data_IF_972374753545
#
_entry.id   IF_972374753545
#
_cell.length_a   1.000
_cell.length_b   1.000
_cell.length_c   1.000
_cell.angle_alpha   90.00
_cell.angle_beta   90.00
_cell.angle_gamma   90.00
#
_symmetry.space_group_name_H-M   'P 1'
#
loop_
_entity.id
_entity.type
_entity.pdbx_description
1 polymer ?
#
# COMPACT_ATOMS: atom_id res chain seq x y z
N UNK A 1 -47.70 -21.49 1.53
CA UNK A 1 -47.34 -20.06 1.68
C UNK A 1 -47.28 -19.72 3.18
N UNK A 2 -48.30 -20.26 3.43
CA UNK A 2 -48.46 -20.12 5.78
C UNK A 2 -47.44 -21.00 6.78
N UNK A 3 -47.53 -22.43 5.91
CA UNK A 3 -46.68 -23.03 6.83
C UNK A 3 -45.30 -22.86 7.49
N UNK A 4 -44.42 -22.15 6.69
CA UNK A 4 -43.14 -21.68 6.79
C UNK A 4 -43.01 -20.47 7.27
N UNK A 5 -44.49 -19.67 6.97
CA UNK A 5 -44.50 -18.28 8.77
C UNK A 5 -44.53 -18.89 9.98
N UNK A 6 -45.70 -19.96 10.20
CA UNK A 6 -45.98 -20.65 11.17
C UNK A 6 -44.72 -21.36 11.84
N UNK A 7 -43.50 -21.79 10.91
CA UNK A 7 -42.48 -22.54 11.65
C UNK A 7 -41.89 -21.54 12.23
N UNK A 8 -41.62 -20.25 11.51
CA UNK A 8 -40.85 -19.13 11.60
C UNK A 8 -41.69 -18.62 13.11
N UNK A 9 -43.08 -18.70 13.37
CA UNK A 9 -43.51 -18.34 14.74
C UNK A 9 -42.80 -18.88 15.36
N UNK A 10 -43.12 -20.00 15.22
CA UNK A 10 -43.11 -21.21 16.37
C UNK A 10 -41.36 -21.16 16.65
N UNK A 11 -40.63 -21.02 15.55
CA UNK A 11 -39.41 -20.86 16.17
C UNK A 11 -38.62 -20.10 16.74
N UNK A 12 -39.61 -18.67 16.44
CA UNK A 12 -39.17 -17.80 17.80
C UNK A 12 -39.55 -17.32 18.57
N UNK A 13 -40.91 -18.52 19.11
CA UNK A 13 -41.60 -18.27 20.09
C UNK A 13 -40.37 -19.10 20.94
N UNK A 14 -40.02 -20.46 20.42
CA UNK A 14 -39.06 -21.24 21.36
C UNK A 14 -37.66 -20.67 20.99
N UNK A 15 -37.18 -19.87 20.16
CA UNK A 15 -35.65 -18.90 20.62
C UNK A 15 -36.09 -17.76 22.06
N UNK A 16 -37.67 -17.29 22.14
CA UNK A 16 -37.29 -16.24 23.61
C UNK A 16 -37.92 -17.03 24.97
N UNK A 17 -38.19 -18.59 24.89
CA UNK A 17 -38.11 -19.07 25.87
C UNK A 17 -36.23 -19.91 26.47
N UNK A 18 -35.26 -18.97 25.52
CA UNK A 18 -34.06 -20.05 25.56
C UNK A 18 -33.40 -18.99 25.01
N UNK A 19 -33.58 -17.45 25.41
CA UNK A 19 -32.72 -16.30 25.11
C UNK A 19 -31.32 -16.58 24.85
N UNK A 20 -31.06 -16.51 26.61
CA UNK A 20 -29.74 -16.58 27.56
C UNK A 20 -29.03 -17.94 25.82
N UNK A 21 -28.83 -18.44 26.26
CA UNK A 21 -28.46 -20.29 25.52
C UNK A 21 -28.34 -19.83 24.04
N UNK A 22 -29.19 -19.48 23.34
CA UNK A 22 -29.18 -18.76 21.97
C UNK A 22 -28.05 -17.87 21.67
N UNK A 23 -28.01 -16.75 22.50
CA UNK A 23 -27.72 -15.57 22.76
C UNK A 23 -26.10 -15.86 23.04
N UNK A 24 -25.98 -16.82 23.85
CA UNK A 24 -24.65 -17.39 24.42
C UNK A 24 -23.67 -17.61 22.72
N UNK A 25 -24.83 -19.10 22.37
CA UNK A 25 -24.22 -19.46 20.74
C UNK A 25 -23.98 -18.49 19.72
N UNK A 26 -25.09 -17.20 19.46
CA UNK A 26 -24.98 -16.28 18.89
C UNK A 26 -22.95 -15.83 18.69
N UNK A 27 -22.98 -15.54 20.36
CA UNK A 27 -21.84 -14.80 20.70
C UNK A 27 -20.51 -15.42 19.88
N UNK A 28 -20.85 -16.73 21.07
CA UNK A 28 -19.54 -17.56 20.58
C UNK A 28 -19.30 -17.73 18.79
N UNK A 29 -20.08 -17.76 17.48
CA UNK A 29 -19.89 -17.57 16.70
C UNK A 29 -19.68 -16.11 15.98
N UNK A 30 -19.96 -15.39 16.56
CA UNK A 30 -20.10 -14.10 16.46
C UNK A 30 -18.50 -13.88 16.57
N UNK A 31 -17.62 -14.03 17.65
CA UNK A 31 -16.27 -14.25 17.88
C UNK A 31 -15.41 -14.78 17.09
N UNK A 32 -15.95 -15.74 16.83
CA UNK A 32 -15.01 -16.82 15.92
C UNK A 32 -15.15 -16.12 14.93
N UNK A 33 -15.79 -15.12 14.01
CA UNK A 33 -16.20 -14.68 13.06
C UNK A 33 -15.51 -13.50 12.75
N UNK A 34 -15.61 -13.00 13.93
CA UNK A 34 -14.44 -11.55 13.99
C UNK A 34 -13.39 -11.79 14.24
N UNK A 35 -12.68 -12.89 14.89
CA UNK A 35 -10.94 -13.42 14.79
C UNK A 35 -10.86 -13.52 13.37
N UNK A 36 -11.98 -14.70 12.57
CA UNK A 36 -11.42 -14.33 11.45
C UNK A 36 -11.18 -13.21 9.97
N UNK A 37 -12.34 -12.48 10.63
CA UNK A 37 -12.53 -11.38 9.79
C UNK A 37 -11.46 -10.74 9.88
N UNK A 38 -10.86 -10.26 11.46
CA UNK A 38 -9.90 -9.51 11.89
C UNK A 38 -8.34 -10.09 11.35
N UNK A 39 -8.33 -11.58 11.12
CA UNK A 39 -7.05 -11.64 10.32
C UNK A 39 -6.56 -11.41 9.17
N UNK A 40 -8.13 -11.69 8.40
CA UNK A 40 -8.60 -11.27 6.94
C UNK A 40 -7.66 -9.82 6.63
N UNK A 41 -8.64 -8.96 7.57
CA UNK A 41 -8.40 -7.30 6.85
C UNK A 41 -7.00 -6.85 8.09
N UNK A 42 -6.30 -7.39 9.33
CA UNK A 42 -4.69 -7.24 8.86
C UNK A 42 -4.04 -7.78 8.41
N UNK A 43 -3.76 -8.65 7.40
CA UNK A 43 -3.41 -9.36 5.57
C UNK A 43 -3.43 -8.16 5.09
N UNK A 44 -4.95 -7.62 4.53
CA UNK A 44 -5.16 -6.68 3.81
C UNK A 44 -4.28 -5.38 4.19
N UNK A 45 -4.40 -4.88 5.53
CA UNK A 45 -3.90 -3.80 5.60
C UNK A 45 -2.10 -4.08 5.86
N UNK A 46 -1.86 -4.64 6.48
CA UNK A 46 -0.54 -5.26 5.71
C UNK A 46 -0.02 -5.62 4.28
N UNK A 47 -0.59 -6.04 3.29
CA UNK A 47 -0.51 -5.30 1.73
C UNK A 47 -0.56 -4.27 1.67
N UNK A 48 -1.56 -3.46 1.63
CA UNK A 48 -1.80 -2.20 1.44
C UNK A 48 -0.77 -1.17 1.66
N UNK A 49 -0.14 -1.47 3.21
CA UNK A 49 1.01 -0.60 3.53
C UNK A 49 2.51 -1.35 3.22
N UNK A 50 2.73 -2.25 3.32
CA UNK A 50 3.90 -3.01 2.92
C UNK A 50 4.02 -3.15 1.31
N UNK A 51 3.25 -3.30 0.48
CA UNK A 51 3.39 -2.84 -0.65
C UNK A 51 3.86 -1.51 -1.28
N UNK A 52 3.37 -0.78 -0.34
CA UNK A 52 3.77 0.85 -0.86
C UNK A 52 5.08 1.10 -0.11
N UNK A 53 5.77 0.10 0.80
CA UNK A 53 7.22 0.59 1.26
C UNK A 53 8.39 -0.96 0.83
N UNK A 54 8.06 -1.86 0.21
CA UNK A 54 8.61 -3.04 0.16
C UNK A 54 8.66 -3.03 -1.50
N UNK A 55 8.46 -2.49 -2.26
CA UNK A 55 8.38 -2.58 -3.77
C UNK A 55 9.00 -0.93 -4.45
N UNK A 56 8.86 -0.29 -3.25
CA UNK A 56 9.48 0.98 -3.52
C UNK A 56 11.11 1.48 -3.14
N UNK A 57 11.90 1.75 -4.51
CA UNK A 57 13.39 2.09 -4.73
C UNK A 57 14.23 2.40 -2.75
N UNK A 58 14.68 1.91 -2.67
CA UNK A 58 15.08 2.07 -1.23
C UNK A 58 16.29 3.32 -0.98
N UNK A 59 16.55 3.84 -2.36
CA UNK A 59 17.97 4.94 -2.33
C UNK A 59 16.88 6.25 -3.76
N UNK A 60 16.69 7.19 -3.18
CA UNK A 60 16.51 7.76 -4.47
C UNK A 60 17.35 9.02 -4.43
N UNK A 61 18.27 8.87 -5.64
CA UNK A 61 19.25 9.92 -5.88
C UNK A 61 18.85 11.17 -6.88
N UNK A 62 18.40 12.57 -6.12
CA UNK A 62 17.81 13.59 -6.59
C UNK A 62 19.53 13.89 -7.67
N UNK A 63 18.60 14.46 -8.78
CA UNK A 63 20.18 15.10 -9.89
C UNK A 63 19.04 16.45 -9.89
N UNK A 64 20.15 17.26 -10.40
CA UNK A 64 20.76 18.83 -10.43
C UNK A 64 20.28 18.65 -11.40
N UNK A 65 19.38 20.32 -11.78
CA UNK A 65 19.34 20.82 -13.33
C UNK A 65 20.21 20.85 -14.08
N UNK A 66 20.89 20.97 -13.95
CA UNK A 66 22.44 21.62 -15.08
C UNK A 66 23.61 20.27 -15.26
N UNK A 67 23.10 18.87 -15.14
CA UNK A 67 23.92 17.82 -15.27
C UNK A 67 22.92 17.61 -16.86
N UNK A 68 24.28 17.71 -17.64
CA UNK A 68 24.07 17.68 -19.00
C UNK A 68 23.58 15.93 -19.62
N UNK A 69 22.89 15.77 -20.82
CA UNK A 69 22.35 13.98 -21.09
C UNK A 69 23.57 13.48 -21.03
N UNK A 70 24.69 13.22 -20.86
CA UNK A 70 25.36 12.42 -20.80
C UNK A 70 25.56 12.13 -19.64
N UNK A 71 25.67 12.81 -18.67
CA UNK A 71 25.93 12.78 -17.12
C UNK A 71 25.21 11.89 -16.54
N UNK A 72 24.11 11.78 -17.07
CA UNK A 72 23.16 10.69 -16.07
C UNK A 72 23.02 9.26 -16.50
N UNK A 73 23.56 9.22 -17.67
CA UNK A 73 24.14 7.72 -18.29
C UNK A 73 24.89 6.90 -17.66
N UNK A 74 26.01 7.84 -17.66
CA UNK A 74 27.08 7.46 -17.15
C UNK A 74 26.90 6.97 -15.19
N UNK A 75 26.39 7.50 -14.85
CA UNK A 75 25.83 7.82 -13.32
C UNK A 75 24.96 6.43 -13.07
N UNK A 76 23.99 5.90 -13.97
CA UNK A 76 23.15 4.99 -13.84
C UNK A 76 24.10 3.64 -14.11
N UNK A 77 25.00 3.86 -15.22
CA UNK A 77 25.87 2.46 -15.39
C UNK A 77 26.83 2.37 -14.24
N UNK A 78 27.13 3.33 -13.23
CA UNK A 78 28.21 3.08 -12.61
C UNK A 78 26.90 2.41 -11.29
N UNK A 79 25.94 3.04 -11.06
CA UNK A 79 25.09 2.34 -9.97
C UNK A 79 24.88 1.05 -10.27
N UNK A 80 24.08 0.77 -11.47
CA UNK A 80 24.37 -0.58 -11.69
C UNK A 80 25.48 -1.57 -11.47
N UNK A 81 26.59 -1.22 -11.45
CA UNK A 81 27.62 -2.12 -11.65
C UNK A 81 27.65 -2.38 -9.93
N UNK A 82 27.16 -2.00 -9.00
CA UNK A 82 27.01 -2.33 -7.58
C UNK A 82 26.39 -4.00 -7.22
N UNK A 83 27.04 -4.61 -6.72
CA UNK A 83 26.57 -6.20 -6.94
C UNK A 83 25.29 -5.93 -5.87
N UNK A 84 25.00 -4.83 -4.96
CA UNK A 84 24.29 -4.89 -3.82
C UNK A 84 22.80 -4.25 -4.61
N UNK A 85 23.04 -3.24 -6.19
CA UNK A 85 21.91 -3.22 -6.43
C UNK A 85 21.23 -4.17 -7.31
N UNK A 86 19.82 -3.90 -7.25
CA UNK A 86 19.18 -4.80 -8.23
C UNK A 86 18.56 -4.43 -9.44
N UNK A 87 18.12 -3.36 -8.88
CA UNK A 87 17.80 -2.20 -10.80
C UNK A 87 17.84 -0.58 -10.03
N UNK A 88 18.04 0.00 -11.30
CA UNK A 88 18.42 1.14 -11.13
C UNK A 88 17.35 2.32 -12.53
N UNK A 89 16.25 2.86 -11.77
CA UNK A 89 15.84 3.63 -13.17
C UNK A 89 15.96 5.41 -12.88
N UNK A 90 16.17 5.58 -14.28
CA UNK A 90 16.17 7.28 -14.20
C UNK A 90 14.62 7.58 -14.38
N UNK A 91 13.91 8.82 -13.50
CA UNK A 91 12.87 9.19 -13.32
C UNK A 91 12.80 10.60 -13.85
N UNK A 92 12.66 10.97 -14.82
CA UNK A 92 12.53 12.49 -15.19
C UNK A 92 11.43 13.16 -14.76
N UNK A 93 11.27 15.13 -14.59
CA UNK A 93 10.71 15.81 -14.31
C UNK A 93 9.08 15.52 -14.34
N UNK A 94 8.97 15.01 -15.64
CA UNK A 94 7.65 14.49 -16.30
C UNK A 94 7.08 13.61 -15.29
N UNK A 95 7.52 12.78 -15.35
CA UNK A 95 7.38 11.42 -14.71
C UNK A 95 6.64 12.04 -12.73
N UNK A 96 8.11 12.74 -12.09
CA UNK A 96 7.94 12.89 -11.02
C UNK A 96 6.55 13.68 -10.81
N UNK A 97 6.25 14.79 -11.85
CA UNK A 97 4.92 15.60 -11.43
C UNK A 97 3.56 14.20 -11.52
N UNK A 98 3.80 13.28 -12.47
CA UNK A 98 2.42 12.82 -12.49
C UNK A 98 2.31 12.17 -11.82
N UNK A 99 2.70 11.35 -10.88
CA UNK A 99 3.29 10.50 -9.78
C UNK A 99 2.91 11.22 -8.65
N UNK A 100 3.48 12.77 -8.37
CA UNK A 100 3.08 13.55 -7.62
C UNK A 100 1.23 14.09 -7.34
N UNK A 101 1.03 14.05 -9.19
CA UNK A 101 -0.48 14.41 -9.09
C UNK A 101 -1.12 12.90 -8.61
N UNK A 102 -0.65 11.66 -8.71
CA UNK A 102 -1.78 10.99 -8.57
C UNK A 102 -1.42 10.46 -6.72
N UNK A 103 -0.10 11.08 -6.01
CA UNK A 103 -0.43 10.40 -5.27
C UNK A 103 -0.72 11.71 -3.93
N UNK A 104 -1.66 13.17 -4.60
CA UNK A 104 -2.16 13.47 -3.90
C UNK A 104 -3.08 14.05 -4.34
N UNK A 105 -3.51 13.36 -5.40
CA UNK A 105 -5.03 13.75 -5.86
C UNK A 105 -5.84 13.73 -5.17
N UNK A 106 -5.94 13.02 -3.72
CA UNK A 106 -6.99 13.56 -2.60
C UNK A 106 -6.63 14.56 -2.05
N UNK A 107 -5.90 15.55 -2.11
CA UNK A 107 -5.55 17.09 -1.68
C UNK A 107 -5.23 17.84 -2.63
N UNK A 108 -6.04 18.40 -3.34
CA UNK A 108 -6.16 19.27 -4.35
C UNK A 108 -5.03 20.98 -3.66
N UNK A 109 -5.39 21.45 -2.71
CA UNK A 109 -4.50 22.33 -2.23
C UNK A 109 -3.00 22.03 -2.28
N UNK A 110 -2.54 20.94 -2.50
CA UNK A 110 -1.16 20.73 -2.93
C UNK A 110 -0.76 20.63 -4.19
N UNK A 111 -1.47 19.85 -4.76
CA UNK A 111 -1.34 20.09 -6.44
C UNK A 111 -1.39 21.35 -7.12
N UNK A 112 -2.28 22.59 -6.70
CA UNK A 112 -2.43 24.21 -7.32
C UNK A 112 -1.41 24.67 -6.84
N UNK A 113 -0.67 24.56 -5.60
CA UNK A 113 0.72 25.01 -4.96
C UNK A 113 2.02 24.84 -5.57
N UNK A 114 2.27 23.75 -6.14
CA UNK A 114 3.21 23.11 -6.09
C UNK A 114 3.69 23.31 -7.60
N UNK A 115 4.90 24.28 -8.49
CA UNK A 115 4.90 24.09 -9.54
C UNK A 115 6.40 22.62 -10.09
N UNK A 116 5.82 22.27 -10.81
CA UNK A 116 5.67 20.94 -11.71
C UNK A 116 7.78 20.95 -11.89
N UNK A 117 7.82 22.35 -12.08
CA UNK A 117 9.60 22.82 -12.29
C UNK A 117 10.13 21.91 -11.31
N UNK A 118 10.06 22.48 -9.94
CA UNK A 118 10.85 22.18 -9.14
C UNK A 118 11.00 21.23 -8.37
N UNK A 119 10.31 19.75 -9.16
CA UNK A 119 10.69 18.73 -8.79
C UNK A 119 12.04 18.46 -9.51
N UNK A 120 13.14 17.93 -9.17
CA UNK A 120 14.15 17.21 -9.88
C UNK A 120 14.00 15.90 -10.33
N UNK A 121 14.18 15.62 -11.33
CA UNK A 121 15.24 14.25 -12.09
C UNK A 121 15.30 13.73 -10.52
N UNK A 122 14.96 12.54 -10.74
CA UNK A 122 16.21 11.71 -9.77
C UNK A 122 16.11 9.93 -10.65
N UNK A 123 17.40 9.36 -10.10
CA UNK A 123 17.34 8.18 -9.98
C UNK A 123 17.06 7.16 -8.59
N UNK A 124 16.27 5.44 -9.29
CA UNK A 124 15.69 5.38 -8.33
C UNK A 124 16.26 4.38 -8.32
N UNK A 125 16.43 3.91 -7.05
CA UNK A 125 17.46 2.35 -6.81
C UNK A 125 16.45 1.59 -6.21
N UNK A 126 16.51 0.35 -6.46
CA UNK A 126 16.09 -0.75 -5.68
C UNK A 126 17.54 -1.99 -5.71
N UNK A 127 17.60 -1.97 -4.37
CA UNK A 127 18.90 -2.74 -3.27
C UNK A 127 18.00 -3.97 -3.43
N UNK A 128 19.29 -5.08 -3.33
CA UNK A 128 18.94 -6.78 -3.31
C UNK A 128 18.49 -6.84 -1.91
N UNK A 129 18.99 -6.43 -0.94
CA UNK A 129 19.03 -6.23 0.50
C UNK A 129 18.44 -4.76 1.27
N UNK A 130 17.69 -4.28 1.74
CA UNK A 130 18.01 -3.22 2.41
C UNK A 130 18.74 -2.72 3.36
N UNK A 131 19.41 -3.81 3.96
CA UNK A 131 20.21 -3.76 5.06
C UNK A 131 21.84 -3.31 4.65
N UNK A 132 21.80 -3.02 2.95
CA UNK A 132 22.89 -2.48 2.15
C UNK A 132 23.48 -1.62 1.65
N UNK A 133 21.74 -0.33 2.66
CA UNK A 133 22.10 0.85 1.76
C UNK A 133 23.82 1.40 2.43
N UNK A 134 24.50 1.46 3.26
CA UNK A 134 25.50 1.85 4.05
C UNK A 134 26.72 1.45 2.94
N UNK A 135 26.95 0.81 1.82
CA UNK A 135 27.76 -0.07 1.01
C UNK A 135 27.58 1.01 -0.60
N UNK A 136 26.40 1.35 -0.44
CA UNK A 136 26.19 2.19 -2.41
C UNK A 136 26.43 3.63 -1.44
#
# INVERSE_FOLDING_TARGET
MTRLWYLFGEALTSFRRNVLVVSAAILAVFISLALAFSALVFNELVNLNTIRWQQGNHIIVWLQDDLGPIAHTDLLGQILAYDEVKSADYFNKAQAYQEFQEMFADNPAILDEVDPNVLPASIRIELTDVDLYESV
#
